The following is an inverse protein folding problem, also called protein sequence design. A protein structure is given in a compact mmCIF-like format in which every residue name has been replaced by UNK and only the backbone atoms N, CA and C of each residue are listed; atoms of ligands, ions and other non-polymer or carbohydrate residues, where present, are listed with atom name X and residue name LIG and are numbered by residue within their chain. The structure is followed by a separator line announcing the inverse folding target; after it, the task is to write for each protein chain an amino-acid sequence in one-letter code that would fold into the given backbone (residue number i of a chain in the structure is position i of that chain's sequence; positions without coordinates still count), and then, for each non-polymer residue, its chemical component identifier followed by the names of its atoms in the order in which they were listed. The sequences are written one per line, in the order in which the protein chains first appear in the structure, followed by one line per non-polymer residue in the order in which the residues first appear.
data_IF_062560728956
#
_entry.id   IF_062560728956
#
_cell.length_a   1.000
_cell.length_b   1.000
_cell.length_c   1.000
_cell.angle_alpha   90.00
_cell.angle_beta   90.00
_cell.angle_gamma   90.00
#
_symmetry.space_group_name_H-M   'P 1'
#
loop_
_entity.id
_entity.type
_entity.pdbx_description
1 polymer ?
#
# COMPACT_ATOMS: atom_id res chain seq x y z
N UNK A 1 10.32 -3.73 -14.45
CA UNK A 1 10.51 -2.17 -14.73
C UNK A 1 9.68 -1.80 -13.72
N UNK A 2 10.38 -0.63 -12.37
CA UNK A 2 9.59 -1.35 -11.30
C UNK A 2 8.67 0.48 -10.83
N UNK A 3 7.72 0.11 -12.03
CA UNK A 3 6.47 1.06 -12.13
C UNK A 3 5.13 0.84 -11.84
N UNK A 4 5.02 1.12 -10.39
CA UNK A 4 3.55 0.55 -9.89
C UNK A 4 2.26 1.71 -9.75
N UNK A 5 0.83 1.16 -9.80
CA UNK A 5 -0.06 1.58 -9.48
C UNK A 5 -1.04 1.12 -8.58
N UNK A 6 -1.13 1.96 -7.31
CA UNK A 6 -1.45 1.14 -6.45
C UNK A 6 -3.11 1.82 -6.14
N UNK A 7 -4.26 1.42 -6.37
CA UNK A 7 -5.54 1.67 -6.41
C UNK A 7 -6.83 1.69 -5.22
N UNK A 8 -7.32 2.50 -4.86
CA UNK A 8 -9.00 1.66 -4.10
C UNK A 8 -9.49 2.62 -3.04
N UNK A 9 -9.87 2.15 -2.27
CA UNK A 9 -10.88 3.15 -1.41
C UNK A 9 -10.04 3.19 0.50
N UNK A 10 -9.23 1.82 0.49
CA UNK A 10 -8.68 0.98 1.99
C UNK A 10 -7.60 2.15 1.65
N UNK A 11 -7.64 3.49 1.63
CA UNK A 11 -5.87 4.42 1.95
C UNK A 11 -5.36 3.76 3.20
N UNK A 12 -5.94 3.03 4.44
CA UNK A 12 -4.78 2.58 5.03
C UNK A 12 -3.86 1.49 4.97
N UNK A 13 -4.33 0.57 3.57
CA UNK A 13 -4.08 -0.97 2.92
C UNK A 13 -2.51 -0.75 1.65
N UNK A 14 -3.44 1.14 1.17
CA UNK A 14 -2.64 1.82 0.79
C UNK A 14 -0.71 2.33 1.33
N UNK A 15 -1.45 3.04 2.25
CA UNK A 15 -0.26 3.67 3.23
C UNK A 15 0.55 2.42 3.73
N UNK A 16 0.21 1.04 3.62
CA UNK A 16 0.73 -0.13 4.49
C UNK A 16 1.73 -0.15 2.95
N UNK A 17 1.11 -0.74 2.58
CA UNK A 17 1.95 -1.32 1.14
C UNK A 17 3.39 -0.50 0.60
N UNK A 18 2.56 1.05 0.24
CA UNK A 18 3.38 1.89 0.57
C UNK A 18 5.10 1.95 1.11
N UNK A 19 4.39 1.73 2.53
CA UNK A 19 6.07 1.63 3.62
C UNK A 19 6.58 0.22 3.60
N UNK A 20 5.49 -0.77 2.97
CA UNK A 20 6.23 -2.08 2.68
C UNK A 20 7.32 -1.73 1.67
N UNK A 21 7.23 -1.24 0.46
CA UNK A 21 7.97 -0.82 -0.71
C UNK A 21 9.20 0.04 -0.12
N UNK A 22 8.71 0.99 0.31
CA UNK A 22 9.88 1.99 0.75
C UNK A 22 11.09 1.22 1.53
N UNK A 23 10.35 0.49 2.50
CA UNK A 23 11.87 -0.73 3.42
C UNK A 23 12.18 -1.69 2.44
N UNK A 24 11.58 -1.96 1.11
CA UNK A 24 12.51 -2.82 0.41
C UNK A 24 13.42 -2.44 -0.50
N UNK A 25 13.05 -0.97 -0.72
CA UNK A 25 13.77 -0.05 -1.88
C UNK A 25 14.81 0.90 -1.33
N UNK A 26 14.49 1.84 -0.42
CA UNK A 26 15.11 2.17 -0.02
C UNK A 26 15.89 2.08 1.42
N UNK A 27 17.44 2.86 0.95
CA UNK A 27 18.46 2.85 2.11
C UNK A 27 17.87 4.06 3.30
N UNK A 28 17.78 3.76 4.75
CA UNK A 28 17.50 4.24 5.36
C UNK A 28 18.28 5.87 5.60
N UNK A 29 20.08 5.30 5.46
CA UNK A 29 21.22 6.44 5.08
C UNK A 29 20.67 7.45 4.38
N UNK A 30 20.12 7.08 3.23
CA UNK A 30 19.89 7.55 2.30
C UNK A 30 18.80 8.27 1.59
N UNK A 31 17.80 8.29 2.57
CA UNK A 31 16.36 8.20 2.49
C UNK A 31 15.84 9.52 2.00
N UNK A 32 16.88 10.79 2.23
CA UNK A 32 16.39 12.07 1.83
C UNK A 32 17.20 12.48 0.67
N UNK A 33 17.80 11.85 -0.15
CA UNK A 33 18.34 11.68 -1.44
C UNK A 33 17.01 10.95 -2.75
N UNK A 34 16.75 9.59 -2.14
CA UNK A 34 16.48 8.87 -2.72
C UNK A 34 14.64 8.81 -2.69
N UNK A 35 14.46 9.52 -1.75
CA UNK A 35 12.85 9.18 -1.82
C UNK A 35 12.19 10.38 -1.81
N UNK A 36 11.40 10.71 -2.81
CA UNK A 36 10.75 11.88 -2.72
C UNK A 36 9.08 11.37 -2.77
N UNK A 37 7.89 12.32 -1.97
CA UNK A 37 6.57 12.12 -2.12
C UNK A 37 6.12 13.19 -3.10
N UNK A 38 5.32 13.71 -3.38
CA UNK A 38 5.12 14.27 -4.63
C UNK A 38 3.28 14.05 -4.71
N UNK A 39 2.18 15.36 -4.41
CA UNK A 39 1.31 15.36 -4.65
C UNK A 39 0.31 15.18 -6.32
N UNK A 40 -0.34 14.24 -6.61
CA UNK A 40 -0.63 14.53 -8.05
C UNK A 40 -1.63 15.58 -8.50
N UNK A 41 -2.37 16.43 -8.04
CA UNK A 41 -3.00 17.42 -7.46
C UNK A 41 -2.30 18.81 -7.80
N UNK A 42 -1.18 18.76 -7.57
CA UNK A 42 -0.43 19.82 -7.85
C UNK A 42 -0.09 20.17 -9.36
N UNK A 43 0.09 20.94 -10.42
CA UNK A 43 0.14 21.13 -11.59
C UNK A 43 1.29 20.68 -11.88
N UNK A 44 2.72 21.16 -11.37
CA UNK A 44 4.28 21.28 -11.30
C UNK A 44 4.68 19.91 -10.70
N UNK A 45 4.26 19.26 -9.95
CA UNK A 45 4.38 17.98 -9.55
C UNK A 45 4.45 16.80 -10.43
N UNK A 46 3.55 16.53 -11.32
CA UNK A 46 3.94 15.58 -12.24
C UNK A 46 4.80 15.18 -13.30
N UNK A 47 5.09 16.90 -13.64
CA UNK A 47 6.38 16.95 -14.74
C UNK A 47 7.62 16.38 -13.78
N UNK A 48 7.58 17.34 -12.20
CA UNK A 48 8.71 16.94 -11.19
C UNK A 48 9.07 15.43 -11.17
N UNK A 49 8.12 14.59 -10.67
CA UNK A 49 7.78 13.38 -10.66
C UNK A 49 8.98 12.54 -11.64
N UNK A 50 8.24 12.90 -13.26
CA UNK A 50 9.34 12.04 -14.54
C UNK A 50 10.80 12.56 -14.25
N UNK A 51 11.12 13.61 -14.33
CA UNK A 51 12.24 14.36 -13.82
C UNK A 51 13.43 13.20 -12.71
N UNK A 52 12.51 13.21 -11.86
CA UNK A 52 13.40 12.60 -10.91
C UNK A 52 13.14 11.04 -10.78
N UNK A 53 12.24 10.75 -11.35
CA UNK A 53 12.83 8.90 -11.90
C UNK A 53 13.42 8.89 -12.41
N UNK A 54 13.96 9.94 -13.27
CA UNK A 54 15.16 9.99 -14.40
C UNK A 54 16.61 10.32 -13.85
N UNK A 55 16.07 10.83 -12.56
CA UNK A 55 17.41 11.08 -11.67
C UNK A 55 18.05 10.00 -11.60
N UNK A 56 19.76 9.91 -11.58
CA UNK A 56 20.92 8.52 -10.84
C UNK A 56 20.52 8.30 -9.35
N UNK A 57 20.48 7.48 -8.48
CA UNK A 57 20.44 6.66 -7.50
C UNK A 57 21.50 7.71 -6.76
N UNK A 58 21.47 8.26 -5.75
CA UNK A 58 22.48 9.05 -5.00
C UNK A 58 22.98 7.60 -3.88
N UNK A 59 24.31 7.28 -3.39
CA UNK A 59 25.05 6.65 -2.73
C UNK A 59 24.61 5.16 -2.80
N UNK A 60 23.59 4.46 -1.48
CA UNK A 60 23.44 2.65 -1.36
C UNK A 60 21.90 2.59 -1.57
N UNK A 61 21.18 1.53 -2.18
CA UNK A 61 19.73 1.29 -2.24
C UNK A 61 19.34 1.87 -3.48
N UNK A 62 18.05 2.10 -3.83
CA UNK A 62 16.97 2.52 -5.28
C UNK A 62 16.77 3.43 -4.72
N UNK A 63 16.25 4.26 -5.80
CA UNK A 63 15.12 5.28 -5.43
C UNK A 63 13.39 5.18 -5.82
N UNK A 64 12.77 5.53 -5.05
CA UNK A 64 11.47 5.91 -5.15
C UNK A 64 10.95 7.26 -4.75
N UNK A 65 10.04 7.50 -5.86
CA UNK A 65 9.16 8.34 -6.14
C UNK A 65 7.88 7.89 -6.30
N UNK A 66 6.99 9.01 -5.17
CA UNK A 66 5.90 8.20 -4.68
C UNK A 66 5.14 9.83 -5.37
N UNK A 67 4.23 9.46 -6.66
CA UNK A 67 2.98 10.36 -7.03
C UNK A 67 1.67 10.39 -6.19
N UNK A 68 1.24 10.61 -5.21
CA UNK A 68 0.54 10.64 -4.20
C UNK A 68 -1.13 10.79 -4.66
N UNK A 69 -1.78 10.32 -5.06
CA UNK A 69 -3.18 10.90 -5.16
C UNK A 69 -3.53 11.40 -6.07
N UNK A 70 -3.05 10.93 -7.33
CA UNK A 70 -2.75 11.34 -8.87
C UNK A 70 -4.16 10.68 -9.47
N UNK A 71 -4.67 11.92 -10.04
CA UNK A 71 -5.95 11.49 -11.33
C UNK A 71 -5.49 11.27 -12.61
N UNK A 72 -4.21 10.62 -13.18
CA UNK A 72 -3.60 10.60 -14.15
C UNK A 72 -4.77 9.65 -14.73
N UNK A 73 -4.97 8.63 -14.08
CA UNK A 73 -5.95 7.66 -14.15
C UNK A 73 -7.54 7.76 -14.86
N UNK A 74 -7.66 8.61 -14.33
CA UNK A 74 -9.19 9.24 -14.79
C UNK A 74 -9.02 10.50 -15.34
N UNK A 75 -7.97 11.42 -15.39
CA UNK A 75 -8.09 12.42 -16.16
C UNK A 75 -6.63 12.62 -16.29
N UNK A 76 -5.97 13.10 -17.47
CA UNK A 76 -4.55 12.87 -17.93
C UNK A 76 -4.21 14.20 -18.88
N UNK A 77 -3.66 15.19 -18.30
CA UNK A 77 -3.00 16.42 -19.59
C UNK A 77 -2.00 15.64 -20.60
N UNK A 78 -2.87 15.94 -21.62
CA UNK A 78 -1.83 15.50 -23.02
C UNK A 78 -0.17 15.93 -23.10
N UNK A 79 0.44 17.06 -22.49
CA UNK A 79 1.84 16.93 -22.56
C UNK A 79 2.48 16.34 -21.60
N UNK A 80 1.72 16.18 -20.34
CA UNK A 80 2.47 14.84 -19.25
C UNK A 80 1.95 13.45 -20.07
N UNK A 81 1.26 13.12 -20.51
CA UNK A 81 0.81 11.74 -21.44
C UNK A 81 2.28 11.90 -22.07
N UNK A 82 2.57 13.01 -23.10
CA UNK A 82 3.78 12.68 -23.94
C UNK A 82 5.03 12.70 -23.58
N UNK A 83 5.12 13.05 -22.23
CA UNK A 83 6.30 12.63 -21.46
C UNK A 83 6.45 11.91 -20.65
N UNK A 84 5.23 11.03 -20.58
CA UNK A 84 4.96 9.62 -19.34
C UNK A 84 5.37 8.72 -20.78
N UNK A 85 5.13 9.25 -22.27
CA UNK A 85 5.41 8.28 -23.19
C UNK A 85 7.23 8.23 -23.54
N UNK A 86 7.90 8.82 -23.45
CA UNK A 86 9.08 9.31 -23.67
C UNK A 86 9.85 8.93 -22.30
N UNK A 87 9.50 8.96 -21.06
CA UNK A 87 10.26 9.07 -20.22
C UNK A 87 10.14 7.35 -19.25
N UNK A 88 8.56 6.81 -18.81
CA UNK A 88 8.71 5.36 -18.38
C UNK A 88 9.60 4.31 -19.52
N UNK A 89 10.06 3.85 -20.59
CA UNK A 89 11.00 3.14 -21.18
C UNK A 89 11.84 3.60 -20.64
N UNK A 90 13.00 4.54 -20.72
CA UNK A 90 14.10 4.80 -20.21
C UNK A 90 14.40 5.00 -18.24
N UNK A 91 13.38 4.59 -17.87
CA UNK A 91 13.45 4.74 -16.44
C UNK A 91 14.61 3.47 -16.15
N UNK A 92 15.80 3.90 -15.26
CA UNK A 92 16.55 2.70 -14.76
C UNK A 92 15.66 1.37 -13.60
N UNK A 93 16.29 0.66 -13.88
CA UNK A 93 15.39 -0.70 -13.06
C UNK A 93 15.83 -0.03 -11.46
N UNK A 94 16.99 1.01 -10.98
CA UNK A 94 17.20 0.76 -9.78
C UNK A 94 16.13 2.25 -9.52
N UNK A 95 15.43 2.65 -10.40
CA UNK A 95 14.28 3.77 -10.15
C UNK A 95 12.62 3.54 -9.95
N UNK A 96 12.36 3.97 -8.63
CA UNK A 96 10.89 3.19 -8.88
C UNK A 96 10.00 4.27 -8.57
N UNK A 97 9.18 4.04 -9.67
CA UNK A 97 7.80 5.10 -9.89
C UNK A 97 6.22 4.66 -9.34
N UNK A 98 6.14 5.32 -8.40
CA UNK A 98 4.65 4.92 -7.62
C UNK A 98 3.56 6.10 -7.89
N UNK A 99 2.51 5.80 -8.07
CA UNK A 99 1.24 6.43 -8.43
C UNK A 99 0.46 5.80 -7.40
N UNK A 100 -0.37 6.72 -6.41
CA UNK A 100 -1.41 6.36 -5.74
C UNK A 100 -2.87 6.91 -5.98
N UNK A 101 -3.70 6.22 -5.78
CA UNK A 101 -5.38 7.04 -6.38
C UNK A 101 -6.72 6.29 -5.42
N UNK A 102 -7.52 7.17 -4.59
CA UNK A 102 -8.43 6.50 -4.29
C UNK A 102 -9.32 6.25 -5.49
N UNK A 103 -9.24 6.62 -6.77
CA UNK A 103 -10.16 5.98 -7.61
C UNK A 103 -9.46 5.20 -8.37
N UNK A 104 -10.48 4.59 -8.87
CA UNK A 104 -10.67 3.42 -9.75
C UNK A 104 -10.13 3.58 -11.69
N UNK A 105 -9.21 3.14 -11.70
CA UNK A 105 -8.49 3.50 -13.05
C UNK A 105 -9.46 3.18 -14.45
N UNK A 106 -9.80 4.65 -15.35
CA UNK A 106 -10.40 4.54 -16.33
C UNK A 106 -9.58 3.48 -17.68
N UNK A 107 -9.93 2.05 -17.60
CA UNK A 107 -9.17 1.30 -18.87
C UNK A 107 -9.34 1.52 -19.92
N UNK A 108 -10.10 2.32 -20.50
CA UNK A 108 -10.17 3.22 -21.62
C UNK A 108 -9.41 3.99 -21.61
N UNK A 109 -9.28 5.08 -20.96
CA UNK A 109 -7.81 6.10 -21.08
C UNK A 109 -6.60 5.67 -21.38
N UNK A 110 -5.89 6.42 -22.32
CA UNK A 110 -4.56 5.95 -23.05
C UNK A 110 -3.40 5.84 -22.12
N UNK A 111 -3.52 6.89 -20.74
CA UNK A 111 -1.91 6.77 -19.75
C UNK A 111 -2.89 5.25 -18.65
N UNK A 112 -3.98 5.27 -18.60
CA UNK A 112 -4.42 3.35 -17.88
C UNK A 112 -3.63 2.23 -18.41
N UNK A 113 -4.25 2.22 -20.15
CA UNK A 113 -3.14 1.58 -20.71
C UNK A 113 -1.84 1.64 -21.01
N UNK A 114 -1.25 2.60 -20.76
CA UNK A 114 0.18 2.95 -21.03
C UNK A 114 0.89 2.06 -19.97
N UNK A 115 0.29 2.63 -18.32
CA UNK A 115 1.08 2.50 -17.49
C UNK A 115 1.04 0.61 -16.85
N UNK A 116 -0.45 0.03 -17.46
CA UNK A 116 -0.58 -1.35 -17.45
C UNK A 116 0.23 -1.88 -18.27
N UNK A 117 1.29 -1.34 -19.45
CA UNK A 117 1.94 -2.08 -20.04
C UNK A 117 3.47 -1.82 -19.34
N UNK A 118 3.55 -1.06 -18.72
CA UNK A 118 4.72 -0.68 -18.17
C UNK A 118 4.98 -1.17 -16.51
N UNK A 119 4.20 -1.16 -16.22
CA UNK A 119 3.82 -1.40 -14.24
C UNK A 119 2.83 -2.20 -13.92
N UNK A 120 2.86 -2.47 -12.33
CA UNK A 120 2.15 -3.36 -12.11
C UNK A 120 1.06 -2.94 -11.11
N UNK A 121 -0.65 -2.98 -11.77
CA UNK A 121 -1.62 -2.63 -10.86
C UNK A 121 -1.76 -3.42 -9.90
N UNK A 122 -2.42 -2.89 -8.61
CA UNK A 122 -2.74 -3.54 -7.25
C UNK A 122 -3.95 -2.37 -6.97
N UNK A 123 -4.87 -3.80 -6.51
CA UNK A 123 -6.42 -3.00 -5.91
C UNK A 123 -6.03 -2.95 -4.58
N UNK A 124 -6.57 -1.43 -4.13
CA UNK A 124 -6.89 -1.83 -2.41
C UNK A 124 -8.08 -1.22 -2.29
N UNK A 125 -9.21 -2.27 -2.16
CA UNK A 125 -10.55 -2.05 -1.94
C UNK A 125 -10.97 -2.85 -0.75
N UNK A 126 -11.60 -2.45 -0.19
CA UNK A 126 -12.38 -2.99 1.32
C UNK A 126 -13.19 -4.47 0.65
N UNK A 127 -12.71 -5.35 1.61
CA UNK A 127 -13.59 -6.88 1.75
C UNK A 127 -14.95 -6.39 1.97
N UNK A 128 -15.70 -6.53 1.18
CA UNK A 128 -17.54 -7.13 1.58
C UNK A 128 -17.28 -7.34 2.83
N UNK A 129 -18.21 -6.94 3.62
CA UNK A 129 -18.66 -7.71 4.67
C UNK A 129 -19.33 -8.74 4.72
N UNK A 130 -19.97 -9.43 3.57
CA UNK A 130 -20.52 -10.48 3.49
C UNK A 130 -19.80 -11.71 3.26
N UNK A 131 -18.25 -11.36 2.70
CA UNK A 131 -16.90 -12.21 2.64
C UNK A 131 -16.19 -12.81 3.59
N UNK A 132 -17.22 -13.50 4.28
CA UNK A 132 -16.51 -13.93 5.46
C UNK A 132 -14.94 -14.86 5.39
N UNK A 133 -14.62 -15.71 4.67
CA UNK A 133 -13.74 -16.36 4.39
C UNK A 133 -12.42 -15.61 3.94
N UNK A 134 -12.50 -14.18 2.83
CA UNK A 134 -12.02 -13.38 2.69
C UNK A 134 -11.47 -12.62 3.98
N UNK A 135 -12.26 -12.17 4.82
CA UNK A 135 -11.79 -11.25 6.54
C UNK A 135 -11.41 -12.52 6.96
N UNK A 136 -11.30 -13.58 7.45
CA UNK A 136 -10.63 -14.61 7.86
C UNK A 136 -9.17 -14.58 7.39
N UNK A 137 -9.14 -15.12 5.95
CA UNK A 137 -7.82 -15.16 5.43
C UNK A 137 -6.95 -13.51 5.91
N UNK A 138 -7.73 -12.25 5.18
CA UNK A 138 -6.72 -10.90 5.78
C UNK A 138 -6.84 -10.94 7.00
N UNK A 139 -7.42 -11.63 8.46
CA UNK A 139 -6.72 -11.73 9.21
C UNK A 139 -5.54 -12.37 9.68
N UNK A 140 -5.65 -13.23 9.22
CA UNK A 140 -4.45 -14.71 8.88
C UNK A 140 -3.54 -13.82 8.27
N UNK A 141 -3.12 -13.54 7.10
CA UNK A 141 -2.42 -12.61 6.53
C UNK A 141 -1.47 -11.53 7.35
N UNK A 142 -2.50 -10.92 8.14
CA UNK A 142 -2.47 -9.56 8.69
C UNK A 142 -1.48 -10.05 10.03
N UNK A 143 -1.73 -11.09 10.78
CA UNK A 143 -1.61 -11.63 11.80
C UNK A 143 -0.14 -11.84 11.81
N UNK A 144 0.38 -12.73 10.75
CA UNK A 144 1.63 -12.99 10.77
C UNK A 144 2.44 -12.04 9.76
N UNK A 145 2.16 -11.16 9.20
CA UNK A 145 3.47 -10.10 8.95
C UNK A 145 3.61 -9.27 10.48
N UNK A 146 1.89 -8.83 11.39
CA UNK A 146 2.60 -8.53 12.53
C UNK A 146 3.38 -9.13 13.40
N UNK A 147 3.63 -10.82 13.66
CA UNK A 147 4.40 -12.13 14.25
C UNK A 147 3.21 -12.07 15.49
N UNK A 148 1.71 -12.15 15.14
CA UNK A 148 0.67 -12.64 16.38
C UNK A 148 0.20 -14.19 15.68
N UNK A 149 0.48 -15.06 16.81
CA UNK A 149 -0.05 -15.92 16.62
C UNK A 149 -1.54 -16.41 17.01
N UNK A 150 -2.35 -16.43 16.16
CA UNK A 150 -3.82 -16.92 16.31
C UNK A 150 -4.41 -18.59 16.36
N UNK A 151 -5.41 -18.55 16.86
CA UNK A 151 -5.90 -20.22 16.90
C UNK A 151 -7.00 -19.56 15.68
N UNK A 152 -7.61 -20.83 15.34
CA UNK A 152 -8.40 -20.73 14.24
C UNK A 152 -9.88 -20.34 14.64
N UNK A 153 -10.23 -20.43 15.77
CA UNK A 153 -11.51 -19.76 16.48
C UNK A 153 -11.03 -18.36 16.77
N UNK A 154 -10.28 -18.01 16.84
CA UNK A 154 -9.57 -16.39 17.58
C UNK A 154 -9.56 -15.87 16.54
N UNK A 155 -9.09 -16.21 15.13
CA UNK A 155 -9.01 -15.66 13.82
C UNK A 155 -10.36 -15.09 13.59
N UNK A 156 -10.83 -16.25 13.57
CA UNK A 156 -12.24 -16.13 13.16
C UNK A 156 -13.36 -14.82 13.90
N UNK A 157 -13.29 -15.05 15.05
CA UNK A 157 -13.64 -14.23 16.08
C UNK A 157 -12.95 -12.73 15.81
N UNK A 158 -11.60 -12.41 15.55
CA UNK A 158 -11.28 -10.89 15.43
C UNK A 158 -12.05 -10.69 14.15
N UNK A 159 -12.03 -11.83 12.46
CA UNK A 159 -12.89 -11.15 11.85
C UNK A 159 -14.25 -10.71 11.96
N UNK A 160 -15.17 -11.76 12.96
CA UNK A 160 -16.46 -11.12 13.44
C UNK A 160 -16.42 -9.69 13.51
N UNK A 161 -15.51 -9.43 14.62
CA UNK A 161 -15.45 -8.00 15.52
C UNK A 161 -15.09 -7.17 14.88
N UNK A 162 -14.14 -7.23 13.85
CA UNK A 162 -13.25 -6.31 13.19
C UNK A 162 -14.02 -5.65 11.71
N UNK A 163 -14.55 -6.89 10.95
CA UNK A 163 -14.91 -6.51 9.86
C UNK A 163 -14.26 -6.04 8.81
N UNK A 164 -14.67 -5.34 7.90
CA UNK A 164 -13.08 -4.81 6.82
C UNK A 164 -13.13 -3.77 7.14
N UNK A 165 -12.73 -3.46 8.83
CA UNK A 165 -12.05 -2.09 8.98
C UNK A 165 -10.43 -2.66 9.00
N UNK A 166 -9.72 -2.75 7.72
CA UNK A 166 -8.51 -2.90 7.52
C UNK A 166 -7.71 -1.69 9.11
N UNK A 167 -7.40 -0.92 8.96
CA UNK A 167 -6.87 0.24 10.02
C UNK A 167 -7.03 -0.66 11.70
N UNK A 168 -8.15 -0.55 12.26
CA UNK A 168 -8.52 -1.31 13.39
C UNK A 168 -7.92 -3.05 13.03
N UNK A 169 -8.19 -3.74 12.60
CA UNK A 169 -7.44 -5.16 12.13
C UNK A 169 -6.02 -4.66 12.85
N UNK A 170 -5.50 -3.66 12.12
CA UNK A 170 -3.94 -3.31 12.52
C UNK A 170 -3.96 -3.07 13.87
N UNK A 171 -4.31 -2.21 13.96
CA UNK A 171 -4.59 -2.01 15.66
C UNK A 171 -5.06 -2.85 16.76
N UNK A 172 -5.84 -3.88 16.71
CA UNK A 172 -6.03 -5.03 17.47
C UNK A 172 -5.28 -5.85 17.63
N UNK A 173 -4.46 -6.07 16.34
CA UNK A 173 -3.41 -6.89 16.35
C UNK A 173 -2.08 -6.66 17.14
N UNK A 174 -1.86 -5.32 16.71
CA UNK A 174 -0.57 -4.65 17.70
C UNK A 174 -0.42 -4.81 18.98
N UNK A 175 -2.14 -4.00 19.47
CA UNK A 175 -2.47 -4.85 20.89
C UNK A 175 -2.57 -6.35 21.63
N UNK A 176 -2.83 -6.93 20.67
CA UNK A 176 -2.31 -8.68 20.40
C UNK A 176 -0.86 -9.05 20.76
N UNK A 177 -0.02 -8.17 19.99
CA UNK A 177 1.55 -8.48 20.03
C UNK A 177 2.25 -7.69 21.30
N UNK A 178 1.94 -6.74 21.69
CA UNK A 178 2.28 -6.29 23.36
C UNK A 178 2.00 -7.26 24.31
N UNK A 179 0.50 -7.72 24.50
CA UNK A 179 -0.03 -8.77 25.12
C UNK A 179 0.97 -9.93 25.33
N UNK A 180 0.96 -10.61 23.86
CA UNK A 180 1.86 -12.19 23.86
C UNK A 180 3.22 -11.77 23.51
N UNK A 181 3.78 -10.75 23.47
CA UNK A 181 4.86 -10.44 23.65
C UNK A 181 5.92 -11.48 25.07
N UNK A 182 5.13 -11.78 25.95
CA UNK A 182 5.56 -12.57 26.91
C UNK A 182 4.95 -14.22 27.27
N UNK A 183 4.21 -14.25 26.07
CA UNK A 183 3.69 -15.94 26.08
C UNK A 183 3.88 -16.30 24.04
N UNK A 184 4.14 -17.72 23.78
CA UNK A 184 4.65 -18.31 22.52
C UNK A 184 3.23 -18.46 22.36
N UNK A 185 2.53 -18.91 22.87
CA UNK A 185 1.05 -19.69 22.29
C UNK A 185 0.57 -18.48 22.14
N UNK A 186 -0.06 -19.79 21.19
CA UNK A 186 -1.69 -18.80 20.04
C UNK A 186 -2.37 -18.43 20.66
N UNK A 187 -3.25 -17.21 20.75
CA UNK A 187 -4.03 -16.71 21.24
C UNK A 187 -5.27 -17.24 21.01
N UNK A 188 -6.37 -17.46 21.88
CA UNK A 188 -7.54 -17.59 21.88
C UNK A 188 -9.00 -16.94 21.65
N UNK A 189 -10.04 -17.80 21.57
CA UNK A 189 -11.34 -16.94 21.37
C UNK A 189 -11.17 -16.32 23.43
N UNK A 190 -11.42 -16.77 24.46
CA UNK A 190 -11.03 -15.74 25.66
C UNK A 190 -10.00 -14.60 26.00
N UNK A 191 -8.88 -15.00 25.45
CA UNK A 191 -8.25 -13.57 25.29
C UNK A 191 -8.26 -12.50 24.32
N UNK A 192 -8.75 -13.35 23.17
CA UNK A 192 -9.18 -11.63 22.17
C UNK A 192 -10.83 -11.08 22.50
N UNK A 193 -11.72 -11.93 22.88
CA UNK A 193 -12.66 -11.25 23.33
C UNK A 193 -12.42 -10.31 24.56
N UNK A 194 -11.67 -10.68 25.20
CA UNK A 194 -11.15 -9.63 26.66
C UNK A 194 -10.54 -8.50 26.06
N UNK A 195 -10.19 -8.67 24.75
CA UNK A 195 -8.71 -7.36 24.67
C UNK A 195 -9.31 -6.89 23.50
N UNK A 196 -9.82 -7.40 22.89
CA UNK A 196 -10.67 -6.67 21.55
C UNK A 196 -12.29 -6.38 21.83
N UNK A 197 -13.23 -6.99 22.22
CA UNK A 197 -14.44 -7.05 22.47
C UNK A 197 -14.86 -5.96 23.11
N UNK A 198 -14.56 -5.92 24.40
CA UNK A 198 -14.10 -4.61 25.52
C UNK A 198 -13.96 -3.18 25.50
N UNK A 199 -13.39 -3.26 24.22
CA UNK A 199 -12.89 -1.86 23.40
C UNK A 199 -14.43 -1.13 22.34
N UNK A 200 -15.21 -1.57 22.84
CA UNK A 200 -16.68 -1.26 21.84
C UNK A 200 -17.72 -1.04 23.07
N UNK A 201 -17.58 -1.23 23.87
CA UNK A 201 -18.30 -0.89 25.10
C UNK A 201 -18.48 0.30 25.94
#
# INVERSE_FOLDING_TARGET
MPIYFFWGEDDYAIATAVKQLQKSVLDPNWLQFNYDKLFGEQPDNLMEALNLAMTPVFGMGERLIWLADTTICQHCPENFFKELERTLPQILETSHLLFTSSKKPDQRLKSAKFLAKYGQFREFSFIPPWQTDELIARVSQVAQEIGVKLTPAGTQLLAESVGNNTRQLWSELEKLKIYSSTSTHPLDVELISTLVCDSFR
#
